data_IF_686601330989
#
_entry.id   IF_686601330989
#
_cell.length_a   1.000
_cell.length_b   1.000
_cell.length_c   1.000
_cell.angle_alpha   90.00
_cell.angle_beta   90.00
_cell.angle_gamma   90.00
#
_symmetry.space_group_name_H-M   'P 1'
#
loop_
_entity.id
_entity.type
_entity.pdbx_description
1 polymer ?
#
# COMPACT_ATOMS: atom_id res chain seq x y z
N UNK A 1 13.33 -5.06 -49.98
CA UNK A 1 14.09 -5.42 -48.94
C UNK A 1 14.77 -4.14 -48.42
N UNK A 2 14.60 -4.12 -46.69
CA UNK A 2 14.50 -4.39 -45.75
C UNK A 2 14.00 -3.08 -45.37
N UNK A 3 12.59 -3.26 -44.55
CA UNK A 3 12.28 -1.95 -43.50
C UNK A 3 12.35 -2.63 -42.17
N UNK A 4 13.38 -1.79 -41.58
CA UNK A 4 13.32 -1.98 -39.72
C UNK A 4 12.78 -1.82 -39.41
N UNK A 5 11.78 -2.22 -38.57
CA UNK A 5 10.83 -1.80 -37.89
C UNK A 5 11.06 -1.36 -36.45
N UNK A 6 11.47 -0.41 -36.16
CA UNK A 6 11.79 -0.24 -34.60
C UNK A 6 10.48 0.20 -33.30
N UNK A 7 10.62 -1.08 -33.12
CA UNK A 7 9.76 -1.32 -31.75
C UNK A 7 9.90 -0.44 -30.71
N UNK A 8 9.29 0.83 -30.82
CA UNK A 8 9.38 1.48 -29.73
C UNK A 8 8.34 0.91 -28.58
N UNK A 9 8.67 0.35 -27.82
CA UNK A 9 7.77 0.31 -26.57
C UNK A 9 7.36 1.00 -25.74
N UNK A 10 6.09 1.06 -25.67
CA UNK A 10 5.13 2.51 -24.90
C UNK A 10 5.98 2.38 -23.86
N UNK A 11 6.28 3.44 -23.00
CA UNK A 11 6.68 3.93 -21.87
C UNK A 11 5.37 3.57 -21.32
N UNK A 12 5.27 2.50 -20.41
CA UNK A 12 4.13 2.39 -19.31
C UNK A 12 4.69 3.08 -18.05
N UNK A 13 3.95 3.92 -18.03
CA UNK A 13 4.13 4.67 -16.59
C UNK A 13 4.09 3.65 -15.38
N UNK A 14 5.26 3.61 -14.79
CA UNK A 14 4.73 1.77 -14.02
C UNK A 14 3.76 2.86 -12.88
N UNK A 15 2.54 1.67 -12.65
CA UNK A 15 1.14 2.30 -11.81
C UNK A 15 2.27 1.96 -10.61
N UNK A 16 2.35 3.56 -9.92
CA UNK A 16 3.12 3.97 -8.58
C UNK A 16 2.43 2.51 -7.13
N UNK A 17 3.53 1.82 -7.67
CA UNK A 17 3.43 0.74 -6.48
C UNK A 17 3.47 1.45 -5.23
N UNK A 18 2.53 1.12 -4.33
CA UNK A 18 2.16 1.17 -3.33
C UNK A 18 3.69 0.18 -2.12
N UNK A 19 4.17 1.09 -2.02
CA UNK A 19 5.04 0.31 -0.59
C UNK A 19 4.67 -0.26 0.45
N UNK A 20 5.32 -1.51 0.73
CA UNK A 20 4.59 -1.65 2.43
C UNK A 20 4.97 -0.78 3.27
N UNK A 21 5.89 0.32 3.29
CA UNK A 21 5.42 1.05 4.18
C UNK A 21 4.48 2.22 4.29
N UNK A 22 3.77 2.54 2.81
CA UNK A 22 2.81 3.06 2.95
C UNK A 22 1.39 2.46 2.81
N UNK A 23 1.48 1.00 2.75
CA UNK A 23 0.12 0.43 3.52
C UNK A 23 0.10 0.40 5.56
N UNK A 24 1.83 0.21 5.65
CA UNK A 24 1.81 0.42 7.46
C UNK A 24 1.59 1.40 8.03
N UNK A 25 1.61 2.96 7.18
CA UNK A 25 1.34 3.98 7.56
C UNK A 25 -0.38 4.36 7.35
N UNK A 26 -0.60 3.43 6.38
CA UNK A 26 -1.97 3.62 6.18
C UNK A 26 -2.91 2.99 7.07
N UNK A 27 -2.67 1.56 7.37
CA UNK A 27 -3.25 0.93 8.35
C UNK A 27 -3.26 1.64 9.56
N UNK A 28 -1.84 2.24 10.19
CA UNK A 28 -1.45 2.83 11.25
C UNK A 28 -2.37 4.02 11.56
N UNK A 29 -2.92 4.69 10.52
CA UNK A 29 -3.27 5.76 10.58
C UNK A 29 -5.19 5.42 10.41
N UNK A 30 -5.70 4.60 9.75
CA UNK A 30 -6.92 4.66 10.03
C UNK A 30 -7.14 3.80 11.73
N UNK A 31 -6.52 2.55 11.97
CA UNK A 31 -6.24 2.27 13.20
C UNK A 31 -6.61 3.26 14.21
N UNK A 32 -5.46 4.52 14.59
CA UNK A 32 -5.69 5.76 14.97
C UNK A 32 -7.25 6.47 15.02
N UNK A 33 -7.86 6.45 13.91
CA UNK A 33 -8.68 6.89 14.28
C UNK A 33 -9.94 6.52 15.12
N UNK A 34 -9.94 5.73 15.24
CA UNK A 34 -10.66 4.39 16.44
C UNK A 34 -10.62 5.34 17.60
N UNK A 35 -9.13 5.25 17.75
CA UNK A 35 -8.76 5.78 19.47
C UNK A 35 -9.19 7.67 19.65
N UNK A 36 -8.72 7.81 18.29
CA UNK A 36 -9.09 9.33 18.30
C UNK A 36 -10.51 9.57 18.55
N UNK A 37 -11.66 8.70 17.66
CA UNK A 37 -13.06 9.04 18.14
C UNK A 37 -13.36 8.64 19.42
N UNK A 38 -12.77 7.45 20.05
CA UNK A 38 -13.40 7.28 21.21
C UNK A 38 -12.48 8.56 22.47
N UNK A 39 -11.28 9.24 21.83
CA UNK A 39 -11.03 10.32 22.79
C UNK A 39 -11.58 11.44 23.00
N UNK A 40 -12.06 11.91 21.62
CA UNK A 40 -12.89 13.25 21.21
C UNK A 40 -14.31 13.54 22.06
N UNK A 41 -15.42 11.70 21.80
CA UNK A 41 -16.11 11.55 23.01
C UNK A 41 -16.06 11.72 24.88
N UNK A 42 -14.69 11.18 24.88
CA UNK A 42 -14.51 11.10 26.66
C UNK A 42 -14.58 12.20 26.77
N UNK A 43 -13.85 12.89 26.26
CA UNK A 43 -13.29 14.40 26.28
C UNK A 43 -14.45 15.42 26.74
N UNK A 44 -14.66 15.24 25.58
CA UNK A 44 -16.43 15.98 25.14
C UNK A 44 -17.45 15.79 26.61
N UNK A 45 -17.63 14.56 27.28
CA UNK A 45 -17.90 14.24 28.37
C UNK A 45 -17.39 14.53 29.95
N UNK A 46 -16.10 14.33 29.58
CA UNK A 46 -15.62 14.82 31.04
C UNK A 46 -15.42 16.02 31.28
N UNK A 47 -15.59 17.19 29.76
CA UNK A 47 -15.61 18.39 30.05
C UNK A 47 -17.00 19.39 30.17
N UNK A 48 -18.10 18.25 30.08
CA UNK A 48 -19.34 18.41 30.91
C UNK A 48 -19.02 18.58 32.22
N UNK A 49 -18.54 17.62 32.76
CA UNK A 49 -18.65 17.23 34.05
C UNK A 49 -17.30 18.01 34.63
N UNK A 50 -16.94 19.50 34.27
CA UNK A 50 -16.43 20.50 34.53
C UNK A 50 -14.68 19.92 34.49
N UNK A 51 -14.71 18.86 34.15
CA UNK A 51 -12.73 18.68 33.50
C UNK A 51 -12.23 19.85 32.91
N UNK A 52 -11.17 21.03 33.64
CA UNK A 52 -10.33 21.79 32.72
C UNK A 52 -9.89 21.53 31.54
N UNK A 53 -9.11 20.64 31.92
CA UNK A 53 -8.20 20.03 30.56
C UNK A 53 -8.82 19.13 29.62
N UNK A 54 -10.29 18.67 30.05
CA UNK A 54 -10.66 18.06 28.77
C UNK A 54 -10.98 18.78 27.53
N UNK A 55 -11.65 19.71 27.53
CA UNK A 55 -11.45 20.83 26.32
C UNK A 55 -10.93 20.70 25.67
N UNK A 56 -9.67 21.27 25.72
CA UNK A 56 -8.38 20.96 25.06
C UNK A 56 -8.22 19.63 24.83
N UNK A 57 -8.02 18.92 24.96
CA UNK A 57 -7.99 17.30 24.99
C UNK A 57 -8.88 16.69 23.62
N UNK A 58 -9.75 17.81 23.65
CA UNK A 58 -11.29 16.96 22.76
C UNK A 58 -11.22 17.84 21.39
N UNK A 59 -10.79 19.35 21.31
CA UNK A 59 -10.27 20.07 20.31
C UNK A 59 -9.22 19.12 19.55
N UNK A 60 -7.77 18.87 20.41
CA UNK A 60 -6.59 18.10 19.57
C UNK A 60 -6.90 16.84 19.34
N UNK A 61 -7.88 15.97 19.80
CA UNK A 61 -8.44 15.01 19.05
C UNK A 61 -9.07 14.88 17.81
N UNK A 62 -9.65 16.05 17.97
CA UNK A 62 -10.75 16.26 16.77
C UNK A 62 -9.78 17.12 15.49
N UNK A 63 -8.98 17.90 15.64
CA UNK A 63 -8.25 18.10 15.00
C UNK A 63 -7.33 17.11 14.31
N UNK A 64 -6.50 16.64 14.82
CA UNK A 64 -5.98 15.20 14.02
C UNK A 64 -6.81 14.45 13.79
N UNK A 65 -8.21 14.07 14.25
CA UNK A 65 -9.00 13.19 13.55
C UNK A 65 -9.69 13.86 12.11
N UNK A 66 -9.69 15.29 12.10
CA UNK A 66 -9.67 15.54 10.89
C UNK A 66 -8.69 15.39 9.77
N UNK A 67 -7.38 15.95 10.15
CA UNK A 67 -6.58 16.07 9.11
C UNK A 67 -6.47 14.38 9.03
N UNK A 68 -6.33 13.32 9.74
CA UNK A 68 -6.08 12.15 9.50
C UNK A 68 -6.96 11.48 8.53
N UNK A 69 -8.51 11.42 8.56
CA UNK A 69 -9.10 11.31 7.60
C UNK A 69 -9.49 12.13 6.36
N UNK A 70 -9.20 13.35 6.27
CA UNK A 70 -8.14 14.19 5.39
C UNK A 70 -7.38 13.45 4.45
N UNK A 71 -6.56 12.74 5.33
CA UNK A 71 -5.28 12.14 4.48
C UNK A 71 -5.47 10.60 3.45
N UNK A 72 -6.28 10.06 4.55
CA UNK A 72 -6.77 9.07 4.21
C UNK A 72 -7.88 8.67 2.99
N UNK A 73 -8.68 10.28 2.95
CA UNK A 73 -9.52 10.31 1.55
C UNK A 73 -9.14 10.41 0.49
N UNK A 74 -8.28 11.68 0.61
CA UNK A 74 -8.11 12.50 -0.30
C UNK A 74 -6.43 12.49 -1.08
N UNK A 75 -5.95 11.92 0.11
CA UNK A 75 -4.40 11.86 0.09
C UNK A 75 -3.53 13.15 0.59
N UNK A 76 -1.78 12.80 0.39
CA UNK A 76 -1.27 14.39 0.66
C UNK A 76 -0.06 13.92 -0.55
N UNK A 77 1.16 14.28 -0.27
CA UNK A 77 2.15 14.00 -0.60
C UNK A 77 3.01 12.91 -0.72
N UNK A 78 2.16 12.24 0.27
CA UNK A 78 3.24 10.79 0.48
C UNK A 78 2.35 9.59 0.82
N UNK A 79 0.95 10.14 0.96
CA UNK A 79 -0.52 9.35 0.88
C UNK A 79 -1.26 9.37 -0.15
N UNK A 80 -1.46 7.93 -0.87
CA UNK A 80 -2.50 8.26 -2.51
C UNK A 80 -3.84 8.13 -1.72
N UNK A 81 -4.33 8.45 -0.71
CA UNK A 81 -5.78 8.61 -0.46
C UNK A 81 -6.58 7.20 -0.84
N UNK A 82 -7.56 7.47 -0.93
CA UNK A 82 -8.33 6.32 -1.62
C UNK A 82 -8.01 5.76 -2.61
N UNK A 83 -7.29 4.46 -2.98
CA UNK A 83 -7.03 4.11 -4.60
C UNK A 83 -7.70 2.49 -4.30
N UNK A 84 -7.79 1.86 -3.94
CA UNK A 84 -8.29 0.37 -3.89
C UNK A 84 -10.15 0.51 -4.20
N UNK A 85 -10.62 -0.39 -4.84
CA UNK A 85 -11.70 -0.43 -5.34
C UNK A 85 -12.68 -0.87 -3.90
N UNK A 86 -12.29 -1.43 -3.03
CA UNK A 86 -12.76 -1.82 -1.60
C UNK A 86 -12.70 -1.10 -0.52
N UNK A 87 -11.91 0.09 -0.47
CA UNK A 87 -12.14 1.31 -0.01
C UNK A 87 -13.03 2.29 -0.61
N UNK A 88 -12.76 2.72 -2.09
CA UNK A 88 -13.80 3.07 -2.71
C UNK A 88 -15.08 2.65 -2.61
N UNK A 89 -15.18 1.38 -2.30
CA UNK A 89 -16.80 0.82 -2.01
C UNK A 89 -17.18 0.94 -0.64
N UNK A 90 -16.51 1.56 0.27
CA UNK A 90 -16.59 1.66 1.74
C UNK A 90 -16.84 2.82 1.78
N UNK A 91 -15.86 3.81 1.73
CA UNK A 91 -15.93 5.42 1.87
C UNK A 91 -16.95 6.05 0.73
N UNK A 92 -17.34 5.88 0.10
CA UNK A 92 -18.24 5.93 -1.15
C UNK A 92 -19.57 5.43 -1.74
N UNK A 93 -19.23 4.01 -1.53
CA UNK A 93 -20.42 3.58 -2.27
C UNK A 93 -21.95 3.24 -0.83
N UNK A 94 -22.64 2.09 -1.19
CA UNK A 94 -23.75 2.34 -0.04
C UNK A 94 -23.31 2.45 1.46
N UNK A 95 -22.09 2.42 2.13
CA UNK A 95 -22.25 2.42 3.74
C UNK A 95 -21.66 3.70 3.76
N UNK A 96 -21.36 5.10 2.89
CA UNK A 96 -20.98 5.84 2.84
C UNK A 96 -19.77 6.69 3.59
N UNK A 97 -18.78 6.16 4.15
CA UNK A 97 -18.70 6.02 5.37
C UNK A 97 -17.47 7.39 5.46
N UNK A 98 -17.03 8.12 3.97
CA UNK A 98 -16.47 9.33 4.70
C UNK A 98 -17.48 10.56 4.69
N UNK A 99 -19.34 10.13 4.36
CA UNK A 99 -20.15 11.16 4.75
C UNK A 99 -20.37 11.27 6.06
N UNK A 100 -20.34 10.01 7.00
CA UNK A 100 -20.97 9.43 7.38
C UNK A 100 -19.71 10.14 9.05
N UNK A 101 -18.16 9.96 8.44
CA UNK A 101 -17.15 10.26 9.57
C UNK A 101 -17.29 11.95 9.25
N UNK A 102 -17.69 12.96 8.16
CA UNK A 102 -17.49 14.04 7.97
C UNK A 102 -18.71 14.58 9.23
N UNK A 103 -19.62 13.64 8.74
CA UNK A 103 -21.32 14.70 9.90
C UNK A 103 -20.61 14.39 11.33
N UNK A 104 -20.38 13.18 11.57
CA UNK A 104 -19.82 12.72 13.13
C UNK A 104 -18.16 14.34 13.53
N UNK A 105 -17.44 14.76 12.65
CA UNK A 105 -16.88 15.64 12.66
C UNK A 105 -17.46 16.75 12.97
N UNK A 106 -18.89 17.11 12.12
CA UNK A 106 -19.19 17.95 12.51
C UNK A 106 -20.21 18.35 13.37
N UNK A 107 -20.38 17.26 13.81
CA UNK A 107 -21.63 17.16 15.25
C UNK A 107 -20.33 17.32 16.32
N UNK A 108 -19.15 16.82 15.98
CA UNK A 108 -18.20 16.91 17.03
C UNK A 108 -17.85 18.16 17.58
N UNK A 109 -17.40 18.84 16.56
CA UNK A 109 -17.12 20.82 16.47
C UNK A 109 -18.34 21.35 17.10
N UNK A 110 -19.64 21.35 16.81
CA UNK A 110 -20.77 21.76 17.58
C UNK A 110 -20.45 21.57 18.76
N UNK A 111 -20.12 20.32 19.29
CA UNK A 111 -20.42 19.72 20.34
C UNK A 111 -18.98 20.06 21.89
N UNK A 112 -18.05 20.43 20.75
CA UNK A 112 -17.05 21.03 21.63
C UNK A 112 -17.24 22.77 21.87
N UNK A 113 -17.94 23.17 21.00
CA UNK A 113 -17.85 24.46 20.99
C UNK A 113 -18.85 25.05 21.66
N UNK A 114 -20.49 24.00 21.79
CA UNK A 114 -21.22 24.37 23.06
C UNK A 114 -21.41 24.01 24.55
N UNK A 115 -19.90 23.82 24.95
CA UNK A 115 -19.48 23.57 25.94
C UNK A 115 -19.08 24.78 26.97
N UNK A 116 -19.40 24.51 28.25
CA UNK A 116 -19.87 25.99 29.03
C UNK A 116 -20.69 25.86 28.64
N UNK A 117 -22.05 25.70 27.57
CA UNK A 117 -23.60 26.33 27.96
C UNK A 117 -24.42 25.19 27.93
N UNK A 118 -25.72 25.70 28.30
CA UNK A 118 -26.81 24.47 28.97
C UNK A 118 -27.17 23.67 27.95
N UNK A 119 -26.84 24.12 26.35
CA UNK A 119 -26.79 22.40 25.20
C UNK A 119 -26.00 21.91 25.26
N UNK A 120 -24.74 21.36 25.71
CA UNK A 120 -23.54 21.28 25.92
C UNK A 120 -23.76 19.95 26.24
N UNK A 121 -24.11 19.22 27.26
CA UNK A 121 -24.72 17.94 27.50
C UNK A 121 -25.85 17.30 26.71
N UNK A 122 -26.73 17.92 25.97
CA UNK A 122 -27.54 17.10 25.28
C UNK A 122 -26.94 17.14 23.61
N UNK A 123 -25.97 18.06 23.45
CA UNK A 123 -24.97 17.51 22.06
C UNK A 123 -23.72 16.90 22.17
N UNK A 124 -23.06 16.11 23.62
CA UNK A 124 -22.68 15.44 23.89
C UNK A 124 -22.95 14.31 24.18
N UNK A 125 -24.32 14.09 24.74
CA UNK A 125 -24.95 13.00 24.75
C UNK A 125 -25.31 12.15 23.22
N UNK A 126 -25.76 13.55 22.44
CA UNK A 126 -25.94 12.73 20.85
C UNK A 126 -25.04 11.95 20.22
N UNK A 127 -23.43 12.79 20.29
CA UNK A 127 -21.92 12.21 20.29
C UNK A 127 -22.11 11.13 20.91
N UNK A 128 -22.35 10.57 22.25
CA UNK A 128 -22.09 9.80 22.68
C UNK A 128 -23.34 8.39 21.96
N UNK A 129 -24.48 8.48 21.44
CA UNK A 129 -24.86 7.67 20.71
C UNK A 129 -24.19 7.08 19.55
N UNK A 130 -23.14 8.07 18.83
CA UNK A 130 -22.59 7.45 17.91
C UNK A 130 -21.33 6.89 17.86
N UNK A 131 -20.97 6.57 19.37
CA UNK A 131 -19.23 6.23 19.45
C UNK A 131 -19.79 4.76 19.30
N UNK A 132 -20.24 3.45 19.48
CA UNK A 132 -20.36 2.42 19.03
C UNK A 132 -20.19 1.97 17.32
N UNK A 133 -21.57 2.88 16.85
CA UNK A 133 -21.71 2.52 15.35
C UNK A 133 -20.17 3.45 14.81
N UNK A 134 -19.55 4.26 14.72
CA UNK A 134 -18.57 4.85 13.95
C UNK A 134 -17.03 4.14 14.60
N UNK A 135 -16.94 3.61 15.48
CA UNK A 135 -15.72 2.76 15.75
C UNK A 135 -15.80 1.62 15.40
N UNK A 136 -17.54 0.84 14.78
CA UNK A 136 -17.01 -0.24 13.80
C UNK A 136 -17.46 -0.27 12.66
N UNK A 137 -17.37 1.51 12.09
CA UNK A 137 -17.07 1.31 11.09
C UNK A 137 -16.02 1.74 10.48
N UNK A 138 -15.08 2.31 11.49
CA UNK A 138 -13.68 2.76 11.78
C UNK A 138 -12.73 1.58 11.50
N UNK A 139 -12.96 -0.06 11.82
CA UNK A 139 -12.53 -0.91 12.66
C UNK A 139 -13.25 -1.65 10.76
N UNK A 140 -14.46 -1.65 10.30
CA UNK A 140 -13.97 -2.39 9.16
C UNK A 140 -12.95 -1.72 8.10
N UNK A 141 -13.31 0.03 7.71
CA UNK A 141 -12.24 0.33 7.27
C UNK A 141 -10.94 -0.33 7.43
N UNK A 142 -10.20 -0.26 8.40
CA UNK A 142 -9.38 -1.16 9.08
C UNK A 142 -8.77 -2.25 8.36
N UNK A 143 -10.19 -3.05 8.73
CA UNK A 143 -9.87 -4.18 7.39
C UNK A 143 -9.91 -4.27 6.73
N UNK A 144 -10.23 -3.54 5.83
CA UNK A 144 -10.13 -3.39 4.64
C UNK A 144 -9.04 -2.70 4.15
N UNK A 145 -8.03 -2.10 5.06
CA UNK A 145 -6.70 -2.12 4.77
C UNK A 145 -5.83 -2.99 4.51
N UNK A 146 -5.98 -3.38 5.85
CA UNK A 146 -5.17 -5.12 6.06
C UNK A 146 -5.05 -5.79 4.93
N UNK A 147 -6.45 -6.34 4.99
CA UNK A 147 -6.62 -6.96 3.54
C UNK A 147 -6.08 -6.96 2.50
N UNK A 148 -6.32 -5.83 1.46
CA UNK A 148 -5.80 -5.21 0.60
C UNK A 148 -4.04 -4.86 1.02
N UNK A 149 -3.84 -4.79 1.77
CA UNK A 149 -2.08 -4.75 1.93
C UNK A 149 -1.80 -6.28 1.83
N UNK A 150 -2.26 -7.33 2.87
CA UNK A 150 -1.94 -8.72 2.48
C UNK A 150 -2.07 -8.93 1.11
N UNK A 151 -3.10 -8.56 0.48
CA UNK A 151 -3.50 -9.14 -0.96
C UNK A 151 -2.37 -9.08 -2.14
N UNK A 152 -2.34 -7.35 -2.20
CA UNK A 152 -1.20 -6.75 -2.64
C UNK A 152 0.41 -7.38 -2.51
N UNK A 153 0.75 -8.10 -0.91
CA UNK A 153 2.41 -8.48 -0.85
C UNK A 153 1.89 -10.05 -1.55
N UNK A 154 0.71 -10.42 -1.49
CA UNK A 154 0.55 -11.97 -2.54
C UNK A 154 0.72 -11.82 -3.75
N UNK A 155 0.01 -10.84 -4.21
CA UNK A 155 0.64 -10.27 -5.67
C UNK A 155 1.69 -10.09 -6.55
N UNK A 156 2.74 -9.16 -5.56
CA UNK A 156 3.88 -8.64 -5.96
C UNK A 156 4.50 -10.00 -5.55
N UNK A 157 4.73 -10.88 -4.45
CA UNK A 157 5.47 -12.33 -4.52
C UNK A 157 5.39 -13.15 -5.38
N UNK A 158 3.96 -13.20 -6.22
CA UNK A 158 3.59 -14.17 -7.19
C UNK A 158 4.40 -13.71 -8.61
N UNK A 159 4.22 -12.08 -8.84
CA UNK A 159 4.83 -11.82 -9.86
C UNK A 159 6.14 -11.86 -9.93
N UNK A 160 7.38 -11.62 -8.64
CA UNK A 160 8.48 -11.61 -8.45
C UNK A 160 8.70 -12.69 -8.49
N UNK A 161 7.80 -13.68 -8.32
CA UNK A 161 8.46 -15.48 -8.57
C UNK A 161 8.23 -15.71 -10.05
N UNK A 162 7.33 -15.17 -10.83
CA UNK A 162 7.29 -15.39 -11.96
C UNK A 162 8.49 -14.75 -12.86
N UNK A 163 8.38 -13.37 -12.89
CA UNK A 163 9.91 -12.87 -13.15
C UNK A 163 11.02 -13.95 -13.22
N UNK A 164 11.33 -14.26 -11.94
CA UNK A 164 12.43 -15.12 -11.60
C UNK A 164 12.63 -16.47 -12.23
N UNK A 165 11.37 -16.74 -12.50
CA UNK A 165 11.18 -18.43 -13.85
C UNK A 165 11.17 -18.01 -15.08
N UNK A 166 10.77 -16.65 -15.51
CA UNK A 166 11.22 -16.45 -16.78
C UNK A 166 12.71 -15.86 -16.89
N UNK A 167 13.28 -15.44 -16.17
CA UNK A 167 14.69 -15.49 -16.04
C UNK A 167 15.81 -16.51 -16.04
N UNK A 168 15.39 -17.83 -15.37
CA UNK A 168 15.80 -18.65 -15.51
C UNK A 168 15.71 -19.42 -16.96
N UNK A 169 14.07 -19.20 -17.02
CA UNK A 169 14.12 -19.74 -18.80
C UNK A 169 15.43 -19.24 -19.63
N UNK A 170 15.19 -18.43 -19.55
CA UNK A 170 15.78 -17.25 -20.45
C UNK A 170 17.40 -17.59 -20.31
N UNK A 171 18.07 -17.99 -19.14
CA UNK A 171 19.24 -18.35 -18.65
C UNK A 171 19.42 -20.29 -19.26
N UNK A 172 19.05 -20.61 -19.13
CA UNK A 172 18.94 -21.98 -19.54
C UNK A 172 19.09 -22.16 -20.94
N UNK A 173 18.07 -21.14 -21.90
CA UNK A 173 18.21 -21.32 -23.54
C UNK A 173 19.60 -20.20 -23.88
N UNK A 174 19.55 -19.61 -23.49
CA UNK A 174 21.19 -18.94 -23.33
C UNK A 174 22.41 -19.34 -22.98
N UNK A 175 22.37 -20.94 -22.20
CA UNK A 175 23.14 -21.75 -21.87
C UNK A 175 23.55 -22.63 -23.29
N UNK A 176 22.57 -23.25 -23.29
CA UNK A 176 21.93 -23.88 -24.77
C UNK A 176 22.85 -23.49 -26.11
N UNK A 177 22.40 -22.22 -26.37
CA UNK A 177 23.10 -21.70 -27.25
C UNK A 177 24.23 -21.23 -27.03
N UNK A 178 24.82 -20.90 -26.15
CA UNK A 178 26.76 -21.02 -26.16
C UNK A 178 27.14 -22.18 -25.87
N UNK A 179 26.53 -23.27 -25.44
CA UNK A 179 27.05 -24.80 -25.55
C UNK A 179 27.09 -25.41 -27.34
N UNK A 180 26.12 -24.99 -27.82
CA UNK A 180 25.73 -25.34 -29.78
C UNK A 180 27.03 -24.25 -30.41
N UNK A 181 27.39 -22.97 -29.78
CA UNK A 181 28.45 -22.45 -30.16
C UNK A 181 29.92 -22.87 -29.90
N UNK A 182 29.73 -23.13 -28.83
CA UNK A 182 31.21 -24.31 -28.85
C UNK A 182 31.16 -25.07 -29.37
N UNK A 183 30.99 -26.18 -29.92
CA UNK A 183 30.80 -27.31 -30.35
C UNK A 183 31.04 -26.89 -31.95
N UNK A 184 30.39 -25.61 -32.24
CA UNK A 184 30.56 -25.26 -33.56
C UNK A 184 31.58 -24.56 -33.64
N UNK A 185 32.21 -23.95 -33.32
CA UNK A 185 33.53 -23.27 -33.04
C UNK A 185 35.13 -24.13 -32.72
N UNK A 186 34.69 -25.28 -32.46
CA UNK A 186 35.42 -26.60 -32.06
C UNK A 186 35.70 -27.38 -33.55
N UNK A 187 34.32 -27.65 -33.86
CA UNK A 187 34.25 -27.88 -35.56
C UNK A 187 35.05 -27.35 -36.18
N UNK A 188 35.34 -25.61 -36.50
CA UNK A 188 35.26 -25.03 -37.15
C UNK A 188 37.20 -24.75 -37.31
N UNK A 189 38.14 -25.67 -36.34
CA UNK A 189 39.28 -25.43 -35.90
C UNK A 189 39.81 -23.97 -35.56
N UNK A 190 41.28 -23.92 -36.12
CA UNK A 190 41.40 -22.45 -35.90
C UNK A 190 40.45 -21.22 -36.41
N UNK A 191 39.47 -21.30 -37.68
CA UNK A 191 38.89 -19.90 -37.76
C UNK A 191 37.74 -19.92 -36.51
N UNK A 192 37.65 -21.21 -35.90
CA UNK A 192 36.29 -20.93 -34.70
C UNK A 192 37.14 -20.28 -33.50
N UNK A 193 38.35 -20.43 -33.36
CA UNK A 193 39.16 -20.11 -32.20
C UNK A 193 37.99 -19.43 -31.04
N UNK A 194 38.30 -17.71 -31.23
CA UNK A 194 38.09 -16.55 -30.51
C UNK A 194 36.40 -16.98 -30.64
N UNK A 195 35.96 -17.58 -31.41
CA UNK A 195 34.27 -17.89 -30.90
C UNK A 195 33.79 -18.58 -30.13
N UNK A 196 34.98 -19.52 -29.75
CA UNK A 196 35.18 -20.72 -28.49
C UNK A 196 35.32 -20.16 -27.00
N UNK A 197 36.32 -18.74 -27.26
CA UNK A 197 36.53 -18.36 -26.15
C UNK A 197 34.83 -17.44 -25.41
N UNK A 198 34.37 -16.58 -26.30
CA UNK A 198 33.26 -15.65 -26.34
C UNK A 198 32.10 -16.88 -25.96
N UNK A 199 32.26 -17.84 -26.20
CA UNK A 199 30.90 -18.76 -26.08
C UNK A 199 31.31 -19.47 -24.62
N UNK A 200 32.48 -19.71 -24.69
CA UNK A 200 32.36 -19.14 -22.70
C UNK A 200 32.73 -18.59 -21.91
N UNK A 201 32.74 -17.78 -22.20
CA UNK A 201 32.47 -16.40 -21.36
C UNK A 201 31.20 -16.25 -21.10
N UNK A 202 30.16 -16.52 -22.21
CA UNK A 202 28.73 -16.36 -21.82
C UNK A 202 28.21 -17.67 -21.30
N UNK A 203 28.56 -18.85 -21.36
CA UNK A 203 28.57 -20.22 -20.50
C UNK A 203 28.79 -19.60 -18.77
N UNK A 204 29.89 -18.90 -18.28
CA UNK A 204 30.04 -18.49 -17.55
C UNK A 204 29.25 -17.62 -16.73
N UNK A 205 28.83 -16.66 -17.75
CA UNK A 205 27.83 -16.13 -16.82
C UNK A 205 26.14 -16.38 -16.59
N UNK A 206 26.10 -17.11 -17.41
CA UNK A 206 24.31 -18.01 -17.36
C UNK A 206 25.00 -18.84 -16.20
N UNK A 207 25.83 -19.37 -15.76
CA UNK A 207 26.25 -20.76 -14.96
C UNK A 207 25.74 -19.13 -13.30
N UNK A 208 26.75 -18.06 -13.05
CA UNK A 208 26.31 -17.39 -12.11
C UNK A 208 24.63 -16.11 -12.05
N UNK A 209 24.38 -16.10 -13.44
CA UNK A 209 23.02 -15.89 -13.47
C UNK A 209 21.82 -16.78 -12.63
N UNK A 210 22.22 -18.10 -13.32
CA UNK A 210 21.94 -19.27 -12.41
C UNK A 210 21.76 -19.44 -11.11
N UNK A 211 22.88 -19.65 -10.25
CA UNK A 211 22.97 -18.68 -9.06
C UNK A 211 22.36 -18.31 -8.25
N UNK A 212 22.57 -16.87 -8.84
CA UNK A 212 22.01 -15.58 -8.28
C UNK A 212 20.51 -15.79 -8.19
N UNK A 213 19.70 -16.19 -8.88
CA UNK A 213 18.77 -16.58 -9.38
C UNK A 213 18.27 -17.37 -8.34
N UNK A 214 18.71 -18.33 -7.76
CA UNK A 214 18.99 -19.66 -6.72
C UNK A 214 18.30 -18.75 -5.69
N UNK A 215 19.94 -18.23 -5.26
CA UNK A 215 19.89 -17.54 -4.24
C UNK A 215 18.81 -16.46 -3.93
N UNK A 216 18.17 -15.81 -4.71
CA UNK A 216 17.05 -14.88 -4.48
C UNK A 216 15.86 -15.27 -4.46
N UNK A 217 15.42 -16.30 -5.22
CA UNK A 217 14.39 -17.58 -4.43
C UNK A 217 14.65 -18.43 -2.82
N UNK A 218 15.47 -18.78 -2.48
CA UNK A 218 16.12 -19.21 -1.07
C UNK A 218 15.33 -17.90 -0.28
N UNK A 219 16.07 -16.50 -0.18
CA UNK A 219 15.83 -15.38 0.22
C UNK A 219 14.39 -14.83 0.36
N UNK A 220 13.56 -15.43 -0.60
CA UNK A 220 12.47 -14.93 -1.04
C UNK A 220 11.21 -16.01 -0.42
N UNK A 221 11.57 -17.32 0.19
CA UNK A 221 10.95 -17.93 1.22
C UNK A 221 11.13 -17.81 2.76
N UNK A 222 12.02 -17.42 3.57
CA UNK A 222 12.53 -17.04 4.84
C UNK A 222 11.33 -15.45 4.82
#
# INVERSE_FOLDING_TARGET
MNTVLQHRRPHHAEPKTVSSETFSSLINLAGRQRMLSQRIILNAILATQQHEEAVGVAEQALALFEISHGELTKGNATLPGVFFPALQAIYFGEQQADKRIRAFILQARSAIAALGTKAAAAQVEELGKQATPLVNLLNQITQVYEAEAKQHAHAQQKEHRALMGNIQQIAKQAKIVSVNAQIMAARAGEAGKEFSVVAGVLTTITGELDELIVSAMKSAQR
#
